data_IF_543924662592
#
_entry.id   IF_543924662592
#
_cell.length_a   1.000
_cell.length_b   1.000
_cell.length_c   1.000
_cell.angle_alpha   90.00
_cell.angle_beta   90.00
_cell.angle_gamma   90.00
#
_symmetry.space_group_name_H-M   'P 1'
#
loop_
_entity.id
_entity.type
_entity.pdbx_description
1 polymer ?
#
# COMPACT_ATOMS: atom_id res chain seq x y z
N UNK A 1 -1.31 -2.37 36.25
CA UNK A 1 -2.10 -1.09 36.19
C UNK A 1 -2.78 -1.06 34.83
N UNK A 2 -4.21 -0.83 35.38
CA UNK A 2 -4.76 -0.92 34.15
C UNK A 2 -4.62 0.30 33.66
N UNK A 3 -4.42 0.61 32.14
CA UNK A 3 -4.76 1.79 31.56
C UNK A 3 -5.70 2.18 31.13
N UNK A 4 -6.38 3.56 31.87
CA UNK A 4 -7.79 3.98 32.11
C UNK A 4 -7.55 4.78 30.27
N UNK A 5 -6.80 4.25 29.43
CA UNK A 5 -6.77 5.40 28.17
C UNK A 5 -6.10 4.44 27.13
N UNK A 6 -6.39 4.85 26.35
CA UNK A 6 -5.94 4.41 24.34
C UNK A 6 -5.39 5.84 23.86
N UNK A 7 -4.19 5.58 23.69
CA UNK A 7 -3.15 6.86 23.22
C UNK A 7 -3.59 6.17 20.89
N UNK A 8 -4.16 7.02 20.78
CA UNK A 8 -4.35 6.03 19.04
C UNK A 8 -3.23 6.21 18.19
N UNK A 9 -2.38 6.67 18.62
CA UNK A 9 -0.97 6.85 18.31
C UNK A 9 0.43 7.11 18.97
N UNK A 10 0.86 6.33 19.15
CA UNK A 10 2.29 6.21 20.27
C UNK A 10 3.50 6.64 19.29
N UNK A 11 3.84 7.83 19.72
CA UNK A 11 5.07 8.15 19.15
C UNK A 11 6.46 6.74 19.46
N UNK A 12 6.35 6.56 17.60
CA UNK A 12 7.51 5.57 17.15
C UNK A 12 8.17 5.97 16.16
N UNK A 13 9.40 6.48 16.41
CA UNK A 13 10.20 6.64 15.07
C UNK A 13 10.73 4.95 14.45
N UNK A 14 10.32 4.14 14.84
CA UNK A 14 11.03 2.97 14.40
C UNK A 14 10.07 2.82 13.22
N UNK A 15 8.60 2.99 13.17
CA UNK A 15 7.54 2.79 12.08
C UNK A 15 7.80 2.58 10.80
N UNK A 16 7.64 1.83 10.38
CA UNK A 16 8.05 1.78 8.57
C UNK A 16 7.97 2.90 7.95
N UNK A 17 9.23 3.59 7.18
CA UNK A 17 8.85 4.93 7.10
C UNK A 17 7.97 5.21 5.68
N UNK A 18 6.98 4.13 5.12
CA UNK A 18 6.10 4.27 4.36
C UNK A 18 4.43 5.21 5.56
N UNK A 19 4.50 4.60 6.33
CA UNK A 19 3.20 4.76 7.67
C UNK A 19 4.02 6.00 8.10
N UNK A 20 4.56 6.39 8.06
CA UNK A 20 5.56 7.81 8.98
C UNK A 20 5.13 8.87 7.94
N UNK A 21 5.69 8.64 6.38
CA UNK A 21 4.72 9.39 5.87
C UNK A 21 3.30 9.50 5.05
N UNK A 22 2.79 8.36 5.67
CA UNK A 22 1.42 8.91 5.60
C UNK A 22 0.65 9.38 6.22
N UNK A 23 1.24 9.64 7.34
CA UNK A 23 0.54 10.09 8.93
C UNK A 23 0.74 11.68 8.30
N UNK A 24 2.16 11.85 8.35
CA UNK A 24 2.56 13.42 8.47
C UNK A 24 2.24 13.72 7.15
N UNK A 25 2.21 13.65 5.59
CA UNK A 25 1.36 13.82 4.39
C UNK A 25 0.20 14.59 5.09
N UNK A 26 -0.50 13.86 6.10
CA UNK A 26 -2.07 14.94 6.27
C UNK A 26 -1.81 16.53 6.48
N UNK A 27 -0.60 17.09 6.98
CA UNK A 27 -0.29 18.05 7.55
C UNK A 27 0.61 18.76 6.34
N UNK A 28 0.54 18.48 5.10
CA UNK A 28 1.15 18.74 4.13
C UNK A 28 0.06 19.92 3.38
N UNK A 29 -0.16 20.76 2.94
CA UNK A 29 -1.17 21.77 2.54
C UNK A 29 -1.25 21.57 0.46
N UNK A 30 0.39 21.21 0.41
CA UNK A 30 0.08 20.39 -0.89
C UNK A 30 -0.95 19.45 -1.51
N UNK A 31 -1.13 18.80 -0.49
CA UNK A 31 -1.41 17.31 -0.85
C UNK A 31 -3.21 17.66 -0.43
N UNK A 32 -4.16 18.15 -1.46
CA UNK A 32 -5.59 18.29 -0.71
C UNK A 32 -6.27 16.95 -0.90
N UNK A 33 -7.22 16.89 0.35
CA UNK A 33 -7.46 15.75 0.87
C UNK A 33 -6.44 14.57 1.28
N UNK A 34 -5.49 14.72 1.91
CA UNK A 34 -4.27 14.37 2.30
C UNK A 34 -4.59 13.40 3.62
N UNK A 35 -5.71 13.60 4.29
CA UNK A 35 -6.50 12.57 5.09
C UNK A 35 -7.08 11.70 4.32
N UNK A 36 -7.74 11.54 3.17
CA UNK A 36 -8.49 10.71 2.67
C UNK A 36 -7.50 10.02 1.89
N UNK A 37 -6.61 10.61 1.17
CA UNK A 37 -5.31 9.49 0.64
C UNK A 37 -4.63 9.01 1.59
N UNK A 38 -4.28 9.38 2.93
CA UNK A 38 -3.08 8.26 3.78
C UNK A 38 -4.42 7.42 4.05
N UNK A 39 -5.65 7.14 4.04
CA UNK A 39 -6.40 6.30 4.35
C UNK A 39 -6.53 5.39 3.12
N UNK A 40 -7.04 5.81 2.04
CA UNK A 40 -6.80 4.79 0.84
C UNK A 40 -5.58 4.27 0.36
N UNK A 41 -4.37 5.10 0.57
CA UNK A 41 -3.09 4.00 0.74
C UNK A 41 -2.64 3.34 1.90
N UNK A 42 -3.44 3.29 3.39
CA UNK A 42 -3.08 2.30 3.86
C UNK A 42 -4.01 1.29 4.08
N UNK A 43 -5.23 1.53 3.63
CA UNK A 43 -6.43 0.55 3.49
C UNK A 43 -6.00 -0.66 1.93
N UNK A 44 -5.48 -0.15 1.00
CA UNK A 44 -4.63 -0.70 -0.07
C UNK A 44 -3.66 -1.45 -0.04
N UNK A 45 -2.85 -1.03 0.89
CA UNK A 45 -1.52 -1.59 1.34
C UNK A 45 -2.32 -2.63 2.36
N UNK A 46 -3.18 -2.64 2.85
CA UNK A 46 -3.44 -4.11 3.73
C UNK A 46 -4.07 -4.52 3.00
N UNK A 47 -5.00 -4.34 2.26
CA UNK A 47 -6.00 -5.29 1.23
C UNK A 47 -4.74 -5.89 0.51
N UNK A 48 -4.03 -5.42 -0.20
CA UNK A 48 -3.07 -6.03 -0.95
C UNK A 48 -2.09 -7.40 -0.24
N UNK A 49 -1.51 -7.26 1.29
CA UNK A 49 -1.54 -8.18 2.04
C UNK A 49 -2.71 -9.30 2.35
N UNK A 50 -3.86 -8.99 3.13
CA UNK A 50 -4.53 -9.74 2.66
C UNK A 50 -5.20 -10.53 1.57
N UNK A 51 -5.49 -10.12 0.71
CA UNK A 51 -5.42 -10.61 -0.62
C UNK A 51 -3.95 -11.61 -1.21
N UNK A 52 -3.03 -11.19 -0.95
CA UNK A 52 -1.50 -12.34 -1.21
C UNK A 52 -1.79 -13.36 -0.15
N UNK A 53 -2.46 -13.43 1.15
CA UNK A 53 -2.08 -14.81 2.16
C UNK A 53 -3.53 -15.47 1.43
N UNK A 54 -4.60 -14.70 1.22
CA UNK A 54 -5.50 -16.03 0.40
C UNK A 54 -5.34 -16.51 -1.08
N UNK A 55 -4.71 -16.18 -1.75
CA UNK A 55 -4.07 -16.69 -3.10
C UNK A 55 -3.32 -17.48 -2.26
N UNK A 56 -2.18 -17.41 -1.10
CA UNK A 56 -1.39 -18.82 -0.77
C UNK A 56 -2.49 -20.19 0.40
N UNK A 57 -3.45 -19.96 0.51
CA UNK A 57 -4.14 -20.22 1.51
C UNK A 57 -5.17 -20.88 0.24
N UNK A 58 -5.37 -20.72 -0.75
CA UNK A 58 -6.30 -21.03 -1.92
C UNK A 58 -5.58 -22.51 -2.58
N UNK A 59 -3.86 -22.37 -2.63
CA UNK A 59 -3.08 -23.12 -2.98
C UNK A 59 -3.40 -24.46 -3.38
N UNK A 60 -3.08 -24.90 -1.62
CA UNK A 60 -3.22 -26.31 -1.55
C UNK A 60 -5.00 -26.73 -1.86
N UNK A 61 -5.56 -26.32 -1.27
CA UNK A 61 -6.98 -26.49 -2.23
C UNK A 61 -6.94 -27.02 -3.41
N UNK A 62 -6.51 -26.24 -4.38
CA UNK A 62 -6.66 -26.48 -6.15
C UNK A 62 -5.82 -27.57 -6.37
N UNK A 63 -4.47 -28.11 -5.27
CA UNK A 63 -4.12 -29.14 -5.64
C UNK A 63 -4.57 -30.48 -4.60
N UNK A 64 -5.51 -30.03 -3.94
CA UNK A 64 -6.21 -31.25 -3.77
C UNK A 64 -7.72 -31.58 -4.45
N UNK A 65 -8.04 -30.52 -4.93
CA UNK A 65 -8.83 -30.51 -6.05
C UNK A 65 -8.58 -31.33 -7.54
N UNK A 66 -7.18 -30.54 -8.04
CA UNK A 66 -6.80 -31.53 -8.94
C UNK A 66 -6.22 -33.16 -8.79
N UNK A 67 -5.63 -33.49 -7.75
CA UNK A 67 -5.60 -34.92 -6.83
C UNK A 67 -6.80 -35.66 -7.39
N UNK A 68 -7.78 -35.31 -6.60
CA UNK A 68 -9.24 -35.79 -6.98
C UNK A 68 -9.36 -36.15 -8.65
N UNK A 69 -9.39 -35.20 -9.02
CA UNK A 69 -9.68 -34.46 -10.82
C UNK A 69 -8.64 -35.89 -11.51
N UNK A 70 -7.61 -36.56 -10.76
CA UNK A 70 -6.86 -37.13 -11.51
C UNK A 70 -7.34 -38.68 -10.92
N UNK A 71 -7.32 -38.89 -9.65
CA UNK A 71 -8.54 -39.83 -9.20
C UNK A 71 -9.37 -40.26 -9.72
N UNK A 72 -10.44 -39.95 -10.18
CA UNK A 72 -11.54 -39.91 -10.90
C UNK A 72 -12.25 -39.61 -12.14
N UNK A 73 -11.25 -38.96 -12.66
CA UNK A 73 -11.52 -38.84 -14.16
C UNK A 73 -12.09 -37.56 -14.29
N UNK A 74 -12.60 -36.58 -13.37
CA UNK A 74 -13.82 -35.64 -14.12
C UNK A 74 -13.51 -35.06 -12.32
N UNK A 75 -14.22 -33.62 -12.38
CA UNK A 75 -14.33 -32.51 -11.14
C UNK A 75 -14.89 -31.33 -11.61
N UNK A 76 -15.08 -30.33 -10.76
CA UNK A 76 -15.82 -29.44 -10.38
C UNK A 76 -15.16 -28.04 -11.25
N UNK A 77 -13.83 -28.52 -11.16
CA UNK A 77 -12.95 -26.99 -11.13
C UNK A 77 -13.34 -25.63 -10.29
N UNK A 78 -13.58 -25.79 -9.57
CA UNK A 78 -13.79 -24.68 -8.49
C UNK A 78 -12.92 -24.03 -8.07
N UNK A 79 -12.27 -25.19 -7.30
CA UNK A 79 -10.85 -24.19 -6.57
C UNK A 79 -9.78 -23.75 -6.80
N UNK A 80 -9.61 -24.66 -8.69
CA UNK A 80 -8.92 -23.87 -9.37
C UNK A 80 -9.35 -22.42 -10.07
N UNK A 81 -10.58 -22.71 -10.28
CA UNK A 81 -11.11 -20.84 -10.90
C UNK A 81 -11.16 -19.66 -9.69
N UNK A 82 -11.34 -20.30 -8.36
CA UNK A 82 -11.36 -19.40 -7.27
C UNK A 82 -9.74 -19.09 -6.81
N UNK A 83 -8.60 -19.53 -7.50
CA UNK A 83 -7.67 -19.41 -7.24
C UNK A 83 -7.22 -18.31 -8.48
N UNK A 84 -7.51 -18.41 -9.88
CA UNK A 84 -7.53 -17.91 -10.60
C UNK A 84 -8.09 -16.26 -10.26
N UNK A 85 -9.19 -16.22 -9.86
CA UNK A 85 -9.96 -15.10 -9.36
C UNK A 85 -9.13 -14.38 -8.36
N UNK A 86 -8.71 -14.83 -7.55
CA UNK A 86 -7.83 -14.30 -5.75
C UNK A 86 -6.43 -13.76 -6.47
N UNK A 87 -6.06 -14.70 -7.49
CA UNK A 87 -4.60 -14.06 -7.86
C UNK A 87 -5.28 -13.06 -8.79
N UNK A 88 -5.72 -12.50 -9.80
CA UNK A 88 -6.25 -11.45 -10.87
C UNK A 88 -6.74 -10.38 -9.80
N UNK A 89 -7.21 -10.58 -8.49
CA UNK A 89 -7.65 -9.59 -7.80
C UNK A 89 -6.40 -8.85 -6.83
N UNK A 90 -5.74 -9.84 -6.31
CA UNK A 90 -4.21 -9.74 -5.58
C UNK A 90 -3.30 -8.56 -6.60
N UNK A 91 -3.44 -8.94 -8.14
CA UNK A 91 -2.70 -8.03 -9.05
C UNK A 91 -3.32 -6.56 -9.38
N UNK A 92 -4.74 -7.07 -9.13
CA UNK A 92 -5.23 -5.34 -9.25
C UNK A 92 -5.61 -4.88 -8.30
N UNK A 93 -4.94 -5.10 -7.19
CA UNK A 93 -5.16 -4.16 -5.77
C UNK A 93 -3.95 -3.71 -5.63
N UNK A 94 -2.52 -3.88 -6.29
CA UNK A 94 -1.14 -3.36 -6.70
C UNK A 94 -1.09 -2.61 -7.38
N UNK A 95 -2.37 -2.81 -8.74
CA UNK A 95 -2.26 -1.41 -9.32
C UNK A 95 -2.81 -0.67 -9.19
N UNK A 96 -3.77 -0.71 -8.04
CA UNK A 96 -4.65 0.23 -7.65
C UNK A 96 -4.03 1.38 -6.77
N UNK A 97 -3.19 0.57 -5.78
CA UNK A 97 -2.43 1.03 -5.28
C UNK A 97 -1.08 1.91 -5.77
N UNK A 98 -1.09 1.98 -6.75
CA UNK A 98 0.07 2.52 -7.63
C UNK A 98 -0.71 3.85 -7.94
N UNK A 99 -1.80 3.78 -8.53
CA UNK A 99 -2.22 4.65 -9.12
C UNK A 99 -3.00 5.91 -8.00
N UNK A 100 -3.33 5.16 -6.56
CA UNK A 100 -3.50 6.33 -5.53
C UNK A 100 -2.28 6.85 -5.30
N UNK A 101 -0.99 5.93 -5.07
CA UNK A 101 0.67 6.89 -5.24
C UNK A 101 0.81 8.21 -6.00
N UNK A 102 0.16 8.11 -7.51
CA UNK A 102 0.92 8.55 -8.55
C UNK A 102 -0.25 9.86 -8.37
N UNK A 103 -1.21 9.52 -7.82
CA UNK A 103 -1.94 11.02 -7.22
C UNK A 103 -1.09 11.62 -5.94
N UNK A 104 -0.91 11.16 -5.32
CA UNK A 104 -0.20 11.99 -4.02
C UNK A 104 1.23 12.33 -4.68
N UNK A 105 2.16 11.62 -5.71
CA UNK A 105 3.38 12.20 -6.33
C UNK A 105 2.81 13.18 -7.00
N UNK A 106 1.72 13.25 -7.91
CA UNK A 106 1.14 14.51 -8.66
C UNK A 106 1.17 15.96 -7.26
N UNK A 107 0.54 15.75 -6.26
CA UNK A 107 0.36 16.95 -5.24
C UNK A 107 1.80 17.37 -5.06
N UNK A 108 2.43 16.90 -4.84
CA UNK A 108 3.79 16.91 -4.61
C UNK A 108 5.09 18.13 -5.10
N UNK A 109 4.55 17.72 -6.57
CA UNK A 109 5.16 18.48 -7.86
C UNK A 109 4.47 18.83 -8.71
N UNK A 110 3.46 20.27 -8.01
CA UNK A 110 2.64 20.48 -8.85
C UNK A 110 3.18 21.58 -9.77
N UNK A 111 4.25 21.97 -9.71
CA UNK A 111 5.04 22.94 -10.93
C UNK A 111 5.12 22.02 -12.10
N UNK A 112 5.10 20.48 -11.90
CA UNK A 112 5.56 19.68 -13.22
C UNK A 112 4.55 19.33 -13.63
N UNK A 113 3.06 19.63 -13.71
CA UNK A 113 1.71 19.08 -14.14
C UNK A 113 1.72 17.18 -14.37
N UNK A 114 2.08 16.64 -12.98
CA UNK A 114 2.29 15.07 -13.70
C UNK A 114 1.02 14.60 -14.01
N UNK A 115 1.16 13.70 -14.91
CA UNK A 115 0.00 12.82 -15.23
C UNK A 115 -0.79 11.62 -13.90
N UNK A 116 -1.84 11.52 -13.90
CA UNK A 116 -2.35 11.09 -12.60
C UNK A 116 -2.34 9.53 -12.99
N UNK A 117 -1.85 9.13 -13.81
CA UNK A 117 -1.84 7.44 -14.11
C UNK A 117 -0.42 7.34 -13.54
N UNK A 118 -0.08 5.99 -12.54
CA UNK A 118 1.28 5.42 -12.47
C UNK A 118 2.63 5.41 -13.54
N UNK A 119 1.80 4.62 -14.67
CA UNK A 119 2.71 4.49 -15.99
C UNK A 119 3.41 5.26 -16.47
N UNK A 120 2.33 6.36 -17.03
CA UNK A 120 2.30 7.53 -17.38
C UNK A 120 3.57 8.55 -16.48
N UNK A 121 3.47 8.39 -15.31
CA UNK A 121 4.15 9.36 -14.40
C UNK A 121 5.68 8.58 -14.48
N UNK A 122 5.47 7.08 -14.15
CA UNK A 122 6.98 6.40 -13.89
C UNK A 122 7.47 6.89 -15.30
N UNK A 123 7.40 6.51 -16.54
CA UNK A 123 7.91 7.19 -17.72
C UNK A 123 8.64 8.75 -18.21
N UNK A 124 7.90 9.28 -17.47
CA UNK A 124 8.90 11.40 -17.14
C UNK A 124 9.39 10.94 -16.22
N UNK A 125 9.08 10.19 -15.36
CA UNK A 125 10.48 10.81 -14.20
C UNK A 125 11.64 9.70 -15.13
N UNK A 126 11.54 8.88 -15.73
CA UNK A 126 12.62 8.16 -16.23
C UNK A 126 12.83 9.01 -17.33
N UNK A 127 12.25 9.72 -18.17
CA UNK A 127 12.64 10.55 -19.66
C UNK A 127 12.65 11.78 -18.93
N UNK A 128 12.53 12.64 -17.88
CA UNK A 128 12.84 13.69 -17.30
C UNK A 128 13.64 13.80 -15.79
N UNK A 129 14.54 14.36 -16.08
CA UNK A 129 15.72 14.85 -14.81
C UNK A 129 14.36 15.60 -13.77
N UNK A 130 13.06 14.98 -12.82
CA UNK A 130 12.46 15.65 -12.22
C UNK A 130 12.82 15.74 -10.60
N UNK A 131 12.94 14.24 -10.91
CA UNK A 131 13.41 13.71 -9.13
C UNK A 131 14.48 12.52 -9.47
N UNK A 132 16.03 12.92 -9.19
CA UNK A 132 16.68 11.86 -9.58
C UNK A 132 16.70 10.43 -8.68
N UNK A 133 16.69 10.99 -7.52
CA UNK A 133 16.03 9.77 -6.26
C UNK A 133 14.19 8.92 -6.34
N UNK A 134 13.67 9.77 -6.96
CA UNK A 134 12.69 8.76 -7.31
C UNK A 134 13.06 8.14 -8.45
N UNK A 135 13.34 8.69 -9.64
CA UNK A 135 13.37 8.17 -10.76
C UNK A 135 14.14 7.20 -10.56
N UNK A 136 15.30 6.46 -9.81
CA UNK A 136 16.50 5.33 -9.23
C UNK A 136 14.93 4.32 -8.91
N UNK A 137 14.18 4.96 -7.76
CA UNK A 137 13.52 3.95 -7.03
C UNK A 137 12.72 3.08 -8.12
N UNK A 138 11.77 4.60 -9.64
CA UNK A 138 11.11 3.65 -10.20
C UNK A 138 11.60 2.79 -11.67
N UNK A 139 13.06 3.09 -11.62
CA UNK A 139 13.83 2.13 -12.49
C UNK A 139 13.22 0.42 -11.87
N UNK A 140 13.70 0.28 -10.73
CA UNK A 140 13.22 -1.17 -9.94
C UNK A 140 11.86 -1.54 -10.22
N UNK A 141 10.85 -1.20 -10.81
CA UNK A 141 9.47 -1.35 -11.09
C UNK A 141 8.79 -1.65 -12.13
N UNK A 142 9.99 -3.06 -13.05
CA UNK A 142 9.56 -3.26 -14.23
C UNK A 142 8.23 -4.53 -13.43
N UNK A 143 8.41 -5.19 -12.38
CA UNK A 143 6.75 -5.72 -11.73
C UNK A 143 5.64 -5.05 -12.47
N UNK A 144 5.27 -3.63 -12.08
CA UNK A 144 4.33 -2.65 -12.64
C UNK A 144 3.66 -3.13 -13.67
N UNK A 145 4.73 -3.17 -15.09
CA UNK A 145 4.90 -3.59 -16.65
C UNK A 145 3.94 -4.46 -16.52
N UNK A 146 4.65 -5.49 -15.87
CA UNK A 146 3.80 -7.08 -16.07
C UNK A 146 2.52 -7.13 -15.23
N UNK A 147 2.30 -6.45 -13.86
CA UNK A 147 0.99 -6.65 -13.05
C UNK A 147 0.09 -5.64 -13.88
N UNK A 148 0.39 -4.42 -14.60
CA UNK A 148 -0.54 -3.82 -15.13
C UNK A 148 -1.01 -4.28 -16.85
N UNK A 149 0.03 -5.50 -17.35
CA UNK A 149 -0.64 -6.07 -18.46
C UNK A 149 -1.36 -7.37 -18.22
N UNK A 150 -0.95 -8.05 -17.19
CA UNK A 150 -2.21 -9.05 -16.34
C UNK A 150 -3.61 -8.50 -16.40
N UNK A 151 -3.21 -7.36 -15.32
CA UNK A 151 -4.37 -7.06 -14.50
C UNK A 151 -5.31 -6.26 -15.90
N UNK A 152 -4.74 -5.91 -17.02
CA UNK A 152 -5.53 -5.17 -18.17
C UNK A 152 -6.55 -6.17 -18.85
N UNK A 153 -5.28 -7.15 -19.05
CA UNK A 153 -6.31 -8.14 -19.87
C UNK A 153 -7.34 -8.70 -19.02
N UNK A 154 -7.32 -9.30 -17.68
CA UNK A 154 -8.32 -9.77 -16.89
C UNK A 154 -9.39 -9.28 -16.87
N UNK A 155 -9.32 -7.64 -16.81
CA UNK A 155 -10.26 -6.58 -16.23
C UNK A 155 -11.12 -6.20 -17.73
N UNK A 156 -10.37 -5.94 -18.67
CA UNK A 156 -11.23 -5.60 -20.09
C UNK A 156 -11.31 -6.73 -20.86
N UNK A 157 -10.92 -7.90 -20.77
CA UNK A 157 -11.22 -9.09 -22.04
C UNK A 157 -11.31 -10.41 -21.46
N UNK A 158 -10.48 -11.46 -21.10
CA UNK A 158 -10.90 -12.65 -20.88
C UNK A 158 -9.65 -12.87 -19.72
N UNK A 159 -10.21 -13.60 -18.89
CA UNK A 159 -9.80 -14.33 -18.01
C UNK A 159 -8.75 -15.44 -17.67
N UNK A 160 -7.44 -15.42 -17.05
CA UNK A 160 -6.57 -16.45 -17.15
C UNK A 160 -7.41 -17.93 -16.16
N UNK A 161 -6.60 -18.89 -16.88
CA UNK A 161 -7.05 -20.26 -15.92
C UNK A 161 -5.93 -20.52 -15.33
N UNK A 162 -6.06 -21.47 -14.32
CA UNK A 162 -4.99 -22.27 -13.89
C UNK A 162 -3.99 -23.69 -14.46
N UNK A 163 -2.78 -23.43 -14.95
CA UNK A 163 -2.39 -24.49 -15.78
C UNK A 163 -1.58 -25.48 -14.70
N UNK A 164 -1.43 -26.86 -14.67
CA UNK A 164 -0.55 -27.71 -13.93
C UNK A 164 0.67 -27.66 -14.78
N UNK A 165 1.57 -26.69 -14.28
CA UNK A 165 2.92 -27.00 -14.94
C UNK A 165 4.06 -28.06 -14.36
N UNK A 166 3.77 -28.32 -13.30
CA UNK A 166 4.06 -29.98 -13.07
C UNK A 166 3.49 -30.25 -11.29
N UNK A 167 3.99 -31.51 -11.15
CA UNK A 167 2.97 -31.94 -9.96
C UNK A 167 3.40 -30.88 -8.76
N UNK A 168 4.02 -30.16 -8.19
CA UNK A 168 4.18 -29.31 -7.35
C UNK A 168 3.64 -28.07 -7.61
N UNK A 169 3.47 -27.57 -8.94
CA UNK A 169 3.53 -26.22 -9.55
C UNK A 169 1.95 -25.99 -10.07
N UNK A 170 1.78 -24.83 -9.98
CA UNK A 170 0.18 -24.09 -10.64
C UNK A 170 1.01 -23.12 -11.08
N UNK A 171 0.47 -23.10 -12.15
CA UNK A 171 1.06 -22.02 -13.16
C UNK A 171 -0.15 -21.29 -13.88
N UNK A 172 -0.44 -19.97 -14.38
CA UNK A 172 -1.37 -19.50 -14.72
C UNK A 172 -0.70 -19.13 -15.76
N UNK A 173 -2.23 -19.34 -17.15
CA UNK A 173 -2.43 -18.75 -18.27
C UNK A 173 -3.20 -17.97 -18.84
N UNK A 174 -3.36 -16.92 -19.74
CA UNK A 174 -4.37 -16.14 -20.65
C UNK A 174 -3.24 -15.73 -21.66
N UNK A 175 -4.39 -15.68 -22.61
CA UNK A 175 -4.39 -15.04 -24.56
C UNK A 175 -4.81 -13.77 -24.55
N UNK A 176 -3.65 -12.86 -24.54
CA UNK A 176 -4.17 -11.54 -24.18
C UNK A 176 -5.17 -11.20 -25.89
N UNK A 177 -6.48 -10.11 -25.90
CA UNK A 177 -7.17 -10.31 -27.14
C UNK A 177 -6.83 -7.94 -26.81
N UNK A 178 -5.86 -7.67 -25.92
CA UNK A 178 -5.55 -6.17 -26.53
C UNK A 178 -4.61 -6.27 -27.77
N UNK A 179 -5.05 -5.29 -28.53
CA UNK A 179 -4.35 -4.91 -29.57
C UNK A 179 -3.35 -3.51 -29.12
N UNK A 180 -2.74 -3.22 -28.03
CA UNK A 180 -2.25 -2.22 -27.13
C UNK A 180 -0.94 -2.71 -27.59
N UNK A 181 -0.12 -1.25 -28.67
CA UNK A 181 1.38 -1.59 -28.39
C UNK A 181 2.03 -2.43 -27.21
N UNK A 182 2.88 -3.11 -26.99
CA UNK A 182 3.61 -3.60 -25.93
C UNK A 182 2.70 -5.07 -24.88
N UNK A 183 1.43 -5.16 -25.85
CA UNK A 183 0.64 -5.92 -25.14
C UNK A 183 1.92 -7.58 -25.50
N UNK A 184 1.60 -8.57 -24.53
CA UNK A 184 2.46 -9.77 -24.79
C UNK A 184 1.82 -10.68 -25.60
N UNK A 185 1.73 -11.51 -26.32
CA UNK A 185 1.25 -12.17 -26.97
C UNK A 185 0.59 -13.58 -26.15
N UNK A 186 0.85 -13.52 -25.11
CA UNK A 186 0.95 -14.76 -23.75
C UNK A 186 1.19 -14.28 -22.65
N UNK A 187 0.51 -14.48 -21.83
CA UNK A 187 0.85 -14.48 -20.00
C UNK A 187 0.86 -15.95 -19.75
N UNK A 188 1.89 -16.52 -19.52
CA UNK A 188 2.36 -17.81 -18.79
C UNK A 188 3.48 -17.44 -17.64
N UNK A 189 2.37 -17.50 -16.76
CA UNK A 189 3.27 -18.10 -15.04
C UNK A 189 3.20 -19.31 -15.20
N UNK A 190 4.95 -19.81 -14.63
CA UNK A 190 4.60 -21.31 -14.56
C UNK A 190 4.29 -21.57 -13.05
N UNK A 191 4.80 -20.77 -12.54
CA UNK A 191 4.31 -20.46 -10.55
C UNK A 191 3.74 -19.76 -10.43
N UNK A 192 2.72 -19.49 -9.37
CA UNK A 192 1.97 -18.85 -9.09
C UNK A 192 2.13 -18.34 -7.75
N UNK A 193 2.70 -19.43 -6.89
CA UNK A 193 3.42 -19.26 -5.96
C UNK A 193 4.34 -18.45 -5.63
N UNK A 194 5.01 -18.80 -6.32
CA UNK A 194 6.98 -18.09 -6.80
C UNK A 194 6.26 -16.78 -7.07
N UNK A 195 5.64 -16.39 -8.19
CA UNK A 195 4.91 -15.08 -8.64
C UNK A 195 4.48 -14.06 -7.43
N UNK A 196 3.50 -14.82 -6.87
CA UNK A 196 2.91 -13.57 -5.87
C UNK A 196 4.37 -12.97 -5.12
N UNK A 197 4.78 -14.08 -4.47
CA UNK A 197 5.97 -14.24 -3.32
C UNK A 197 6.87 -12.83 -4.27
N UNK A 198 7.29 -12.96 -4.99
CA UNK A 198 8.04 -12.55 -5.93
C UNK A 198 7.88 -10.85 -6.05
N UNK A 199 6.31 -10.62 -6.95
CA UNK A 199 5.59 -9.53 -6.54
C UNK A 199 5.26 -8.73 -5.78
N UNK A 200 5.00 -9.29 -4.58
CA UNK A 200 4.53 -9.09 -3.01
C UNK A 200 5.81 -8.09 -2.40
N UNK A 201 6.98 -8.83 -3.18
CA UNK A 201 8.37 -8.45 -2.17
C UNK A 201 8.82 -7.15 -2.41
N UNK A 202 8.57 -7.03 -4.35
CA UNK A 202 9.34 -6.03 -4.54
C UNK A 202 8.00 -4.93 -4.63
N UNK A 203 6.83 -4.97 -4.12
CA UNK A 203 6.41 -4.35 -3.66
C UNK A 203 6.20 -3.69 -2.35
N UNK A 204 6.74 -4.37 -1.73
CA UNK A 204 6.97 -3.81 -0.39
C UNK A 204 8.42 -3.18 -0.32
N UNK A 205 9.26 -3.46 -0.99
CA UNK A 205 10.61 -2.98 -1.33
C UNK A 205 10.10 -1.14 -1.92
N UNK A 206 10.10 -1.32 -3.23
CA UNK A 206 9.06 0.04 -3.45
C UNK A 206 8.60 0.44 -2.51
N UNK A 207 7.70 0.40 -2.08
CA UNK A 207 6.79 1.28 -0.55
C UNK A 207 8.26 1.43 0.45
N UNK A 208 9.11 0.82 0.97
CA UNK A 208 10.14 1.18 1.17
C UNK A 208 10.75 2.51 0.91
N UNK A 209 11.30 2.41 -0.52
CA UNK A 209 12.07 3.07 -0.66
C UNK A 209 11.45 4.50 -0.73
N UNK A 210 9.99 4.35 -1.54
CA UNK A 210 9.07 5.43 -1.82
C UNK A 210 9.27 6.23 -0.24
N UNK A 211 8.79 5.13 0.79
CA UNK A 211 8.47 5.75 1.96
C UNK A 211 9.83 6.90 2.31
N UNK A 212 11.08 6.18 2.58
CA UNK A 212 12.58 6.94 2.64
C UNK A 212 12.29 8.69 2.03
N UNK A 213 12.22 8.06 0.51
CA UNK A 213 12.26 9.72 0.05
C UNK A 213 11.08 10.29 0.17
N UNK A 214 10.20 10.35 -0.14
CA UNK A 214 8.66 11.03 0.18
C UNK A 214 8.69 11.78 1.56
N UNK A 215 9.28 10.91 2.96
CA UNK A 215 9.05 11.17 4.23
C UNK A 215 10.36 12.50 4.13
N UNK A 216 10.84 12.78 3.19
CA UNK A 216 11.80 13.76 3.19
C UNK A 216 11.23 15.04 2.43
N UNK A 217 10.09 15.09 1.46
CA UNK A 217 10.06 15.32 0.77
C UNK A 217 8.72 16.78 1.38
N UNK A 218 7.70 15.76 2.24
CA UNK A 218 6.85 16.31 2.94
C UNK A 218 7.21 17.20 3.82
N UNK A 219 6.20 18.44 3.90
CA UNK A 219 6.67 19.81 4.78
C UNK A 219 7.05 19.09 6.66
N UNK A 220 8.28 18.92 6.84
CA UNK A 220 8.62 18.85 8.04
C UNK A 220 8.02 19.34 9.27
N UNK A 221 7.38 21.00 9.50
CA UNK A 221 7.66 21.74 10.28
C UNK A 221 5.76 21.54 10.35
N UNK A 222 4.85 21.14 8.89
CA UNK A 222 3.45 21.15 9.05
C UNK A 222 3.29 20.07 10.20
N UNK A 223 2.00 20.47 11.14
CA UNK A 223 1.64 20.03 12.70
C UNK A 223 0.29 19.11 11.84
N UNK A 224 0.14 18.00 12.81
CA UNK A 224 -0.72 16.88 12.43
C UNK A 224 -1.62 16.68 13.84
N UNK A 225 -2.47 16.62 14.01
CA UNK A 225 -3.63 16.60 14.86
C UNK A 225 -3.42 14.72 15.29
N UNK A 226 -2.95 14.64 16.30
CA UNK A 226 -2.98 13.16 17.17
C UNK A 226 -3.96 13.09 18.53
N UNK A 227 -4.62 12.27 18.18
CA UNK A 227 -6.13 12.25 19.29
C UNK A 227 -5.54 11.31 20.31
N UNK A 228 -6.06 11.31 21.64
CA UNK A 228 -5.77 10.67 22.88
C UNK A 228 -7.13 10.49 23.61
N UNK A 229 -7.36 9.54 23.84
CA UNK A 229 -9.00 9.00 24.23
C UNK A 229 -8.52 7.97 25.54
N UNK A 230 -9.36 8.68 26.66
CA UNK A 230 -9.41 8.19 27.79
C UNK A 230 -10.93 7.06 27.95
N UNK A 231 -10.87 5.70 27.75
CA UNK A 231 -11.67 4.48 27.37
C UNK A 231 -12.73 5.06 28.20
N UNK A 232 -12.81 4.97 29.95
CA UNK A 232 -13.67 4.77 30.85
C UNK A 232 -14.95 6.28 30.47
N UNK A 233 -14.13 7.72 30.70
CA UNK A 233 -15.08 8.69 30.32
C UNK A 233 -15.05 8.96 29.23
N UNK A 234 -14.75 8.68 27.91
CA UNK A 234 -14.96 8.70 26.78
C UNK A 234 -14.25 10.36 26.16
N UNK A 235 -13.68 11.16 27.30
CA UNK A 235 -12.82 12.67 26.77
C UNK A 235 -11.95 12.53 25.79
N UNK A 236 -11.73 13.04 25.30
CA UNK A 236 -10.76 12.96 23.76
C UNK A 236 -9.99 14.16 24.41
N UNK A 237 -8.64 14.36 24.10
CA UNK A 237 -7.58 14.96 24.05
C UNK A 237 -6.91 14.99 22.61
N UNK A 238 -6.04 16.14 21.92
CA UNK A 238 -5.29 16.38 20.80
C UNK A 238 -4.20 17.16 21.15
N UNK A 239 -3.55 16.20 20.39
CA UNK A 239 -1.74 16.81 20.46
C UNK A 239 -1.86 17.08 19.14
N UNK A 240 -0.84 18.09 18.98
CA UNK A 240 -0.36 18.96 17.00
C UNK A 240 1.28 18.23 17.69
N UNK A 241 1.47 17.75 16.32
CA UNK A 241 3.19 17.49 16.46
C UNK A 241 3.44 17.45 14.79
N UNK A 242 4.73 18.06 15.19
CA UNK A 242 5.69 17.65 13.53
C UNK A 242 5.97 16.49 13.62
N UNK A 243 6.48 16.84 11.63
CA UNK A 243 7.41 15.32 11.38
C UNK A 243 9.16 15.03 12.13
N UNK A 244 9.25 16.68 12.28
CA UNK A 244 10.86 17.08 12.72
C UNK A 244 10.67 16.76 14.53
N UNK A 245 9.47 17.44 15.13
CA UNK A 245 9.47 17.06 16.57
C UNK A 245 9.24 15.39 17.21
N UNK A 246 8.44 14.78 15.77
CA UNK A 246 8.38 12.89 16.14
C UNK A 246 9.31 12.65 15.78
N UNK A 247 10.15 12.59 15.12
CA UNK A 247 11.51 11.65 14.91
C UNK A 247 12.52 12.22 16.38
N UNK A 248 12.78 13.94 16.86
CA UNK A 248 13.37 14.20 18.00
C UNK A 248 12.88 13.80 19.13
N UNK A 249 11.85 13.06 19.10
CA UNK A 249 11.03 12.58 20.67
C UNK A 249 10.51 13.43 20.96
N UNK A 250 9.93 14.47 20.28
CA UNK A 250 9.68 15.84 21.39
C UNK A 250 8.63 15.66 21.77
N UNK A 251 8.04 16.22 22.17
CA UNK A 251 6.37 16.14 23.29
C UNK A 251 5.07 16.93 22.37
N UNK A 252 5.56 17.71 21.27
CA UNK A 252 4.42 18.55 20.57
C UNK A 252 3.98 18.98 21.57
N UNK A 253 2.32 20.33 21.44
CA UNK A 253 1.64 20.96 21.82
C UNK A 253 0.32 20.33 22.48
N UNK A 254 0.01 20.90 23.21
CA UNK A 254 -1.39 20.21 23.87
C UNK A 254 -2.34 21.41 23.24
N UNK A 255 -3.12 20.36 22.26
CA UNK A 255 -4.34 21.70 21.44
C UNK A 255 -5.70 21.66 22.95
N UNK A 256 -5.76 20.74 23.62
CA UNK A 256 -6.82 20.71 24.57
C UNK A 256 -6.09 20.88 26.08
N UNK A 257 -5.11 21.95 26.31
CA UNK A 257 -4.87 22.38 27.84
C UNK A 257 -5.90 22.65 29.00
N UNK A 258 -6.63 23.63 28.46
CA UNK A 258 -7.56 24.05 28.98
C UNK A 258 -9.35 23.44 29.39
N UNK A 259 -9.15 22.05 28.57
CA UNK A 259 -10.65 21.05 28.94
C UNK A 259 -9.68 20.14 29.61
N UNK A 260 -10.68 18.98 29.82
CA UNK A 260 -9.93 18.14 31.07
C UNK A 260 -9.40 17.08 30.11
N UNK A 261 -8.22 16.97 29.53
CA UNK A 261 -7.71 16.48 28.93
C UNK A 261 -7.11 15.07 29.89
N UNK A 262 -7.52 14.30 29.33
CA UNK A 262 -7.91 12.40 29.82
C UNK A 262 -6.26 12.41 29.89
N UNK A 263 -4.98 12.84 29.66
CA UNK A 263 -3.78 12.79 29.75
C UNK A 263 -3.11 13.71 30.73
N UNK A 264 -3.81 14.92 31.28
CA UNK A 264 -3.14 15.80 32.25
C UNK A 264 -2.25 15.58 32.95
N UNK A 265 -2.35 14.57 33.42
CA UNK A 265 -1.46 13.95 34.67
C UNK A 265 0.18 13.31 34.17
N UNK A 266 0.33 12.95 33.08
CA UNK A 266 0.82 11.93 32.39
C UNK A 266 1.73 12.35 30.86
N UNK A 267 1.28 13.45 30.35
CA UNK A 267 1.38 14.55 29.32
C UNK A 267 2.15 15.17 28.88
N UNK A 268 3.64 15.02 28.82
CA UNK A 268 4.72 16.59 28.54
C UNK A 268 4.02 17.62 28.06
N UNK A 269 3.23 17.52 26.83
CA UNK A 269 2.67 18.19 26.00
C UNK A 269 1.89 19.03 26.88
N UNK A 270 0.89 18.36 27.43
CA UNK A 270 -0.22 19.14 28.17
C UNK A 270 0.82 20.04 29.63
N UNK A 271 1.65 19.18 30.30
CA UNK A 271 2.73 20.04 30.68
C UNK A 271 3.31 21.06 30.46
N UNK A 272 3.83 21.44 29.22
CA UNK A 272 4.48 22.12 28.42
C UNK A 272 3.73 23.64 28.50
N UNK A 273 2.15 23.37 27.83
CA UNK A 273 1.42 24.08 27.81
C UNK A 273 0.65 24.79 28.59
N UNK A 274 0.62 24.70 29.94
CA UNK A 274 0.64 25.54 31.44
C UNK A 274 1.48 26.45 32.02
N UNK A 275 2.55 26.33 31.23
CA UNK A 275 4.00 27.30 31.96
C UNK A 275 3.80 28.14 30.71
#
# INVERSE_FOLDING_TARGET
MNKDYIILHKQDPTLPKIKLFLLFMKGDQRISDAFDWSLAVSDKINAMKVLFEEVLEQLPQCFDELKEIKERGYGNDVECLKLARKYEIFLNSIYSLCENISRIVAYLYPDKNLPQNFFKQKNRFLEQEIDSIYGEILVNTDWDDEVRSIRSEATHYLSGFITISSSTELGYFNKPKSERKGTPKNISINDVEKHINQVYDNVCAFLSAFGDHFLKIVNQDSRIALPCIRTSSGLIGTKSISLREYLNNEAGICLTSDFDCPLKDSCNAHRKSKK
#
